data_IF_015199672602
#
_entry.id   IF_015199672602
#
_cell.length_a   1.000
_cell.length_b   1.000
_cell.length_c   1.000
_cell.angle_alpha   90.00
_cell.angle_beta   90.00
_cell.angle_gamma   90.00
#
_symmetry.space_group_name_H-M   'P 1'
#
loop_
_entity.id
_entity.type
_entity.pdbx_description
1 polymer ?
#
# COMPACT_ATOMS: atom_id res chain seq x y z
N UNK A 1 -37.13 15.19 37.20
CA UNK A 1 -35.98 15.76 36.46
C UNK A 1 -34.27 15.10 37.20
N UNK A 2 -34.05 14.35 37.31
CA UNK A 2 -32.70 14.01 37.32
C UNK A 2 -31.78 13.90 36.25
N UNK A 3 -30.68 15.23 36.57
CA UNK A 3 -29.74 15.60 35.25
C UNK A 3 -29.20 14.18 35.25
N UNK A 4 -28.45 13.63 34.27
CA UNK A 4 -27.44 12.33 34.12
C UNK A 4 -26.85 13.46 33.34
N UNK A 5 -25.71 14.22 34.19
CA UNK A 5 -24.79 14.48 33.92
C UNK A 5 -23.88 13.52 33.60
N UNK A 6 -23.84 13.07 32.86
CA UNK A 6 -22.59 12.02 32.59
C UNK A 6 -21.20 12.57 32.25
N UNK A 7 -20.40 12.93 33.31
CA UNK A 7 -18.96 13.82 33.36
C UNK A 7 -18.25 12.96 32.39
N UNK A 8 -17.93 13.77 30.99
CA UNK A 8 -17.20 12.87 29.92
C UNK A 8 -15.56 12.82 30.46
N UNK A 9 -15.24 12.12 31.26
CA UNK A 9 -14.02 11.95 31.82
C UNK A 9 -13.09 11.78 31.22
N UNK A 10 -11.95 12.16 31.07
CA UNK A 10 -10.61 12.30 30.26
C UNK A 10 -10.34 10.23 30.41
N UNK A 11 -10.37 9.97 31.86
CA UNK A 11 -9.96 9.23 31.84
C UNK A 11 -10.92 7.61 30.74
N UNK A 12 -11.96 7.93 30.25
CA UNK A 12 -12.91 7.16 29.51
C UNK A 12 -12.58 7.39 28.03
N UNK A 13 -11.60 8.45 27.82
CA UNK A 13 -11.30 8.35 26.81
C UNK A 13 -10.29 7.68 26.64
N UNK A 14 -9.53 7.74 27.25
CA UNK A 14 -7.59 7.42 27.11
C UNK A 14 -8.03 5.79 27.53
N UNK A 15 -9.11 5.24 28.05
CA UNK A 15 -9.13 3.65 28.43
C UNK A 15 -9.93 2.96 27.04
N UNK A 16 -10.42 4.44 26.30
CA UNK A 16 -11.04 3.49 24.62
C UNK A 16 -9.98 3.43 24.07
N UNK A 17 -8.77 4.42 24.02
CA UNK A 17 -7.44 4.63 23.28
C UNK A 17 -6.65 3.46 23.51
N UNK A 18 -6.45 2.94 24.61
CA UNK A 18 -5.88 2.01 25.31
C UNK A 18 -6.36 0.94 24.58
N UNK A 19 -7.79 0.49 24.48
CA UNK A 19 -8.14 -0.81 24.73
C UNK A 19 -8.60 -1.05 22.93
N UNK A 20 -8.19 0.42 21.61
CA UNK A 20 -8.62 0.54 20.72
C UNK A 20 -7.06 -0.34 20.18
N UNK A 21 -6.19 0.09 20.92
CA UNK A 21 -4.34 -0.27 20.39
C UNK A 21 -4.39 -1.53 20.99
N UNK A 22 -4.70 -1.72 21.81
CA UNK A 22 -4.56 -3.17 22.24
C UNK A 22 -5.43 -4.86 21.39
N UNK A 23 -6.49 -3.67 21.01
CA UNK A 23 -7.31 -4.88 20.20
C UNK A 23 -6.44 -4.89 18.75
N UNK A 24 -5.97 -3.88 18.36
CA UNK A 24 -5.51 -3.26 16.78
C UNK A 24 -4.36 -3.06 16.61
N UNK A 25 -3.35 -3.75 17.73
CA UNK A 25 -2.18 -3.98 17.21
C UNK A 25 -1.43 -4.21 16.23
N UNK A 26 -1.98 -5.29 15.88
CA UNK A 26 -1.03 -6.04 14.94
C UNK A 26 -1.39 -4.99 13.48
N UNK A 27 -2.69 -4.74 13.38
CA UNK A 27 -3.07 -4.33 12.00
C UNK A 27 -2.39 -2.51 12.46
N UNK A 28 -2.16 -1.71 13.41
CA UNK A 28 -1.39 -0.54 13.36
C UNK A 28 0.40 -0.55 13.39
N UNK A 29 0.77 -1.44 14.04
CA UNK A 29 2.13 -2.38 13.27
C UNK A 29 2.47 -2.37 11.91
N UNK A 30 1.39 -3.66 11.54
CA UNK A 30 1.55 -3.58 9.75
C UNK A 30 1.61 -1.83 8.94
N UNK A 31 0.63 -0.84 9.58
CA UNK A 31 0.69 0.09 9.07
C UNK A 31 1.74 0.89 9.56
N UNK A 32 2.25 0.76 10.69
CA UNK A 32 3.57 1.86 10.69
C UNK A 32 4.32 0.84 9.88
N UNK A 33 4.82 -0.20 9.94
CA UNK A 33 5.98 -0.81 8.97
C UNK A 33 5.61 -0.40 7.00
N UNK A 34 4.60 -0.26 6.79
CA UNK A 34 4.06 -0.12 5.30
C UNK A 34 4.31 1.78 5.84
N UNK A 35 4.09 2.38 6.00
CA UNK A 35 4.32 3.95 6.00
C UNK A 35 5.74 3.72 6.23
N UNK A 36 6.77 3.30 6.73
CA UNK A 36 7.71 3.52 6.85
C UNK A 36 8.67 3.25 5.75
N UNK A 37 8.37 1.90 5.14
CA UNK A 37 8.66 1.46 3.68
C UNK A 37 8.60 2.25 2.55
N UNK A 38 7.24 3.33 2.71
CA UNK A 38 7.01 4.30 1.50
C UNK A 38 7.57 5.58 1.82
N UNK A 39 7.86 5.78 2.90
CA UNK A 39 8.75 7.44 3.18
C UNK A 39 10.03 6.59 2.97
N UNK A 40 10.94 5.81 3.21
CA UNK A 40 12.07 4.90 3.07
C UNK A 40 12.13 5.35 1.24
N UNK A 41 11.52 5.00 0.49
CA UNK A 41 11.14 4.93 -0.92
C UNK A 41 11.18 5.88 -1.75
N UNK A 42 10.06 6.72 -1.25
CA UNK A 42 9.90 8.38 -1.28
C UNK A 42 11.18 9.41 -1.23
N UNK A 43 11.88 9.06 -0.08
CA UNK A 43 13.51 9.74 -0.17
C UNK A 43 14.22 9.15 -0.71
N UNK A 44 14.47 8.11 -0.82
CA UNK A 44 15.54 7.74 -1.72
C UNK A 44 15.19 7.84 -3.02
N UNK A 45 13.70 8.11 -3.80
CA UNK A 45 13.60 8.30 -5.17
C UNK A 45 13.96 9.93 -4.76
N UNK A 46 13.87 10.64 -3.84
CA UNK A 46 14.51 12.40 -3.92
C UNK A 46 15.31 12.58 -3.96
N UNK A 47 15.96 11.72 -3.45
CA UNK A 47 17.38 11.99 -3.15
C UNK A 47 18.25 11.29 -4.77
N UNK A 48 17.81 10.27 -5.19
CA UNK A 48 18.42 9.61 -6.68
C UNK A 48 18.42 10.43 -7.76
N UNK A 49 16.83 10.93 -7.53
CA UNK A 49 16.38 12.04 -8.64
C UNK A 49 17.43 13.76 -8.79
N UNK A 50 16.98 14.06 -7.35
CA UNK A 50 17.49 15.56 -7.65
C UNK A 50 19.26 15.59 -7.90
N UNK A 51 19.74 14.49 -7.57
CA UNK A 51 21.29 15.09 -7.48
C UNK A 51 21.83 14.54 -9.25
N UNK A 52 20.80 13.48 -10.03
CA UNK A 52 21.23 13.12 -11.47
C UNK A 52 21.03 14.32 -12.34
N UNK A 53 20.65 15.19 -11.62
CA UNK A 53 20.50 16.38 -12.50
C UNK A 53 21.91 17.04 -13.08
N UNK A 54 22.66 16.80 -11.93
CA UNK A 54 23.83 17.87 -11.19
C UNK A 54 24.97 17.11 -12.37
N UNK A 55 25.01 15.81 -13.14
CA UNK A 55 25.71 15.32 -14.13
C UNK A 55 25.86 16.26 -16.03
N UNK A 56 24.12 16.61 -15.54
CA UNK A 56 24.02 17.52 -16.80
C UNK A 56 24.84 19.21 -16.86
N UNK A 57 25.11 19.54 -15.94
CA UNK A 57 25.16 21.78 -15.11
C UNK A 57 26.34 20.91 -14.38
N UNK A 58 27.09 19.96 -14.09
CA UNK A 58 28.26 20.67 -12.62
C UNK A 58 30.08 20.30 -13.54
N UNK A 59 30.43 21.58 -14.03
CA UNK A 59 31.79 21.15 -13.53
C UNK A 59 32.27 20.45 -12.39
N UNK A 60 33.50 21.13 -11.98
CA UNK A 60 33.90 20.73 -10.70
C UNK A 60 33.55 19.66 -9.44
N UNK A 61 32.17 21.04 -9.49
CA UNK A 61 31.35 20.05 -8.03
C UNK A 61 30.92 19.19 -8.64
N UNK A 62 30.45 18.69 -9.98
CA UNK A 62 29.36 17.88 -10.44
C UNK A 62 30.26 17.05 -10.30
N UNK A 63 31.10 16.56 -10.84
CA UNK A 63 32.36 15.64 -10.63
C UNK A 63 32.75 14.99 -9.09
N UNK A 64 33.19 15.83 -8.24
CA UNK A 64 33.41 15.77 -6.68
C UNK A 64 31.76 14.97 -6.44
N UNK A 65 30.87 15.25 -6.57
CA UNK A 65 30.26 15.37 -5.48
C UNK A 65 29.25 13.71 -6.10
N UNK A 66 29.20 13.97 -7.15
CA UNK A 66 28.41 12.85 -8.25
C UNK A 66 29.07 11.36 -8.13
N UNK A 67 30.36 11.68 -7.89
CA UNK A 67 31.39 10.32 -8.13
C UNK A 67 31.16 9.48 -6.31
N UNK A 68 31.01 10.31 -5.37
CA UNK A 68 30.75 9.44 -4.29
C UNK A 68 28.97 9.31 -3.88
N UNK A 69 28.44 10.21 -4.43
CA UNK A 69 26.75 10.15 -3.89
C UNK A 69 25.85 9.38 -4.84
N UNK A 70 26.59 9.14 -6.64
CA UNK A 70 25.63 8.23 -7.00
C UNK A 70 25.87 6.92 -6.50
N UNK A 71 26.58 6.02 -6.63
CA UNK A 71 26.59 4.44 -6.04
C UNK A 71 26.06 4.59 -4.76
N UNK A 72 26.16 5.58 -4.27
CA UNK A 72 25.38 5.24 -2.25
C UNK A 72 23.38 5.81 -3.12
N UNK A 73 23.14 6.96 -3.75
CA UNK A 73 22.27 6.71 -3.93
C UNK A 73 21.23 5.67 -4.79
N UNK A 74 21.81 5.04 -5.57
CA UNK A 74 21.56 3.88 -6.44
C UNK A 74 21.03 2.90 -5.52
N UNK A 75 22.39 2.38 -4.40
CA UNK A 75 22.28 0.91 -3.43
C UNK A 75 20.96 1.73 -2.69
N UNK A 76 20.91 2.64 -1.90
CA UNK A 76 19.77 3.43 -1.22
C UNK A 76 18.67 3.57 -2.08
N UNK A 77 18.30 3.42 -3.12
CA UNK A 77 17.12 2.72 -4.26
C UNK A 77 16.61 1.56 -3.89
N UNK A 78 17.70 0.88 -4.70
CA UNK A 78 17.54 -0.56 -4.60
C UNK A 78 16.87 -1.04 -3.28
N UNK A 79 17.52 -1.03 -2.19
CA UNK A 79 17.08 -1.13 -0.86
C UNK A 79 15.82 -0.87 -0.16
N UNK A 80 15.55 0.57 -0.35
CA UNK A 80 14.38 1.08 -0.50
C UNK A 80 12.82 0.12 -1.01
N UNK A 81 13.25 0.13 -2.24
CA UNK A 81 12.22 -0.50 -3.09
C UNK A 81 12.14 -2.02 -2.26
N UNK A 82 13.17 -2.97 -2.08
CA UNK A 82 13.29 -4.49 -2.11
C UNK A 82 12.37 -4.24 -0.68
N UNK A 83 12.56 -3.20 0.21
CA UNK A 83 11.82 -3.08 1.57
C UNK A 83 10.56 -2.46 1.27
N UNK A 84 10.10 -1.58 0.39
CA UNK A 84 8.70 -1.45 -0.17
C UNK A 84 7.95 -2.89 -0.65
N UNK A 85 8.17 -3.41 -0.87
CA UNK A 85 7.55 -4.70 -2.25
C UNK A 85 7.71 -6.14 -0.91
N UNK A 86 9.39 -6.45 -0.07
CA UNK A 86 8.99 -7.26 0.88
C UNK A 86 7.60 -6.72 2.03
N UNK A 87 7.53 -5.81 2.77
CA UNK A 87 6.82 -5.36 3.86
C UNK A 87 5.15 -5.56 2.66
N UNK A 88 5.14 -5.31 1.35
CA UNK A 88 3.50 -5.32 0.66
C UNK A 88 3.57 -7.22 0.43
N UNK A 89 4.22 -7.54 0.51
CA UNK A 89 4.44 -9.43 0.52
C UNK A 89 4.28 -10.28 1.73
N UNK A 90 4.74 -9.38 2.65
CA UNK A 90 4.30 -10.03 3.56
C UNK A 90 3.12 -9.89 4.13
N UNK A 91 2.24 -8.24 4.29
CA UNK A 91 0.74 -8.41 4.47
C UNK A 91 0.31 -8.82 3.52
N UNK A 92 0.53 -9.10 2.84
CA UNK A 92 -0.19 -10.15 1.74
C UNK A 92 -0.71 -11.67 2.25
N UNK A 93 1.08 -12.11 3.06
CA UNK A 93 0.86 -13.71 3.38
C UNK A 93 0.17 -13.56 4.71
N UNK A 94 0.17 -12.24 5.49
CA UNK A 94 0.15 -12.41 6.64
C UNK A 94 -1.41 -12.26 7.30
N UNK A 95 -2.29 -11.63 6.06
CA UNK A 95 -3.36 -11.61 6.24
C UNK A 95 -4.42 -12.84 6.14
N UNK A 96 -3.90 -14.13 5.66
CA UNK A 96 -4.28 -15.49 5.78
C UNK A 96 -4.28 -15.81 7.03
N UNK A 97 -5.22 -15.86 7.73
CA UNK A 97 -5.85 -16.88 9.45
C UNK A 97 -5.81 -18.67 9.08
N UNK A 98 -5.29 -19.23 8.17
CA UNK A 98 -5.22 -20.49 7.19
C UNK A 98 -3.82 -21.05 8.12
N UNK A 99 -4.01 -21.79 8.71
CA UNK A 99 -2.39 -22.72 9.42
C UNK A 99 -1.69 -23.19 8.25
N UNK A 100 -2.30 -23.51 6.95
CA UNK A 100 -0.97 -24.08 6.19
C UNK A 100 0.10 -23.23 5.55
N UNK A 101 -0.22 -21.73 6.08
CA UNK A 101 0.32 -20.40 5.65
C UNK A 101 1.34 -20.00 6.66
N UNK A 102 1.57 -20.73 7.71
CA UNK A 102 2.21 -19.88 9.17
C UNK A 102 3.49 -19.81 8.89
N UNK A 103 4.35 -20.92 8.00
CA UNK A 103 5.66 -21.47 7.37
C UNK A 103 5.76 -19.63 6.71
N UNK A 104 5.39 -19.50 5.40
CA UNK A 104 5.44 -19.09 4.71
C UNK A 104 5.62 -17.31 5.30
N UNK A 105 4.36 -17.07 6.02
CA UNK A 105 4.90 -15.71 6.72
C UNK A 105 4.75 -15.13 7.59
N UNK A 106 5.70 -16.75 8.12
CA UNK A 106 7.33 -15.95 9.19
C UNK A 106 8.67 -16.24 8.07
N UNK A 107 8.57 -16.71 6.97
CA UNK A 107 9.50 -16.67 6.50
C UNK A 107 9.37 -14.84 5.65
N UNK A 108 8.58 -14.59 5.47
CA UNK A 108 8.25 -13.31 4.74
C UNK A 108 8.75 -12.22 5.72
N UNK A 109 8.34 -12.14 6.83
CA UNK A 109 8.91 -11.63 8.40
C UNK A 109 9.44 -11.40 8.52
N UNK A 110 10.90 -12.61 8.42
CA UNK A 110 12.19 -12.12 8.40
C UNK A 110 13.11 -11.86 7.43
N UNK A 111 12.50 -12.28 6.44
CA UNK A 111 13.52 -11.40 5.35
C UNK A 111 13.04 -10.20 5.21
N UNK A 112 11.65 -9.67 5.43
CA UNK A 112 11.39 -8.04 5.92
C UNK A 112 12.37 -7.82 7.04
N UNK A 113 12.51 -8.04 7.84
CA UNK A 113 13.31 -7.81 9.27
C UNK A 113 14.81 -7.88 8.82
N UNK A 114 14.88 -8.14 8.06
CA UNK A 114 16.62 -8.17 7.52
C UNK A 114 16.70 -7.60 6.56
N UNK A 115 15.97 -7.34 5.52
CA UNK A 115 16.10 -5.65 4.74
C UNK A 115 15.67 -4.74 5.13
N UNK A 116 15.11 -4.55 6.21
CA UNK A 116 15.25 -3.69 6.85
C UNK A 116 16.07 -2.92 7.89
N UNK A 117 16.45 -3.82 8.34
CA UNK A 117 17.77 -3.90 9.31
C UNK A 117 18.98 -2.90 8.40
N UNK A 118 19.14 -3.96 7.10
CA UNK A 118 19.99 -3.81 6.42
C UNK A 118 19.90 -2.32 5.66
N UNK A 119 18.56 -1.91 5.45
CA UNK A 119 18.55 -0.58 5.17
C UNK A 119 18.86 0.03 5.50
N UNK A 120 18.18 0.43 7.06
CA UNK A 120 18.24 1.33 8.04
C UNK A 120 20.23 1.61 8.57
N UNK A 121 21.16 0.61 8.72
CA UNK A 121 22.23 0.84 8.49
C UNK A 121 23.04 1.29 7.30
N UNK A 122 22.54 1.19 6.18
CA UNK A 122 23.17 1.57 5.17
C UNK A 122 22.50 2.75 5.17
N UNK A 123 21.77 3.53 5.03
CA UNK A 123 20.69 4.79 4.94
C UNK A 123 21.92 5.34 6.23
N UNK A 124 21.76 5.00 7.57
CA UNK A 124 23.07 5.51 8.43
C UNK A 124 23.90 6.02 7.96
N UNK A 125 25.06 4.99 7.51
CA UNK A 125 26.20 5.04 7.03
C UNK A 125 26.39 6.12 6.16
N UNK A 126 25.53 5.79 5.32
CA UNK A 126 25.76 6.99 3.82
C UNK A 126 25.34 8.45 3.94
N UNK A 127 23.97 8.68 4.43
CA UNK A 127 23.56 9.71 4.68
C UNK A 127 24.47 10.55 5.75
N UNK A 128 25.43 10.07 7.25
CA UNK A 128 26.34 10.25 7.95
C UNK A 128 27.76 10.70 6.97
N UNK A 129 27.89 9.94 6.02
CA UNK A 129 29.06 9.96 5.15
C UNK A 129 29.13 11.31 4.61
N UNK A 130 27.54 11.24 3.41
CA UNK A 130 27.43 12.40 2.26
C UNK A 130 27.17 13.99 3.37
N UNK A 131 26.63 13.80 4.28
CA UNK A 131 26.36 15.16 5.31
C UNK A 131 27.17 15.66 5.42
N UNK A 132 28.42 14.86 6.13
CA UNK A 132 29.63 15.47 6.18
C UNK A 132 30.41 15.85 5.17
N UNK A 133 30.33 15.33 3.94
CA UNK A 133 31.10 15.55 2.45
C UNK A 133 30.56 16.85 2.35
N UNK A 134 29.31 16.99 2.47
CA UNK A 134 28.40 18.13 1.45
C UNK A 134 28.96 19.53 2.34
N UNK A 135 29.11 19.35 3.67
CA UNK A 135 29.23 20.54 4.84
C UNK A 135 30.48 20.72 4.12
N UNK A 136 31.28 20.43 4.30
CA UNK A 136 32.80 20.43 3.92
C UNK A 136 32.89 20.94 2.44
N UNK A 137 32.12 20.78 1.27
CA UNK A 137 31.83 21.35 0.13
C UNK A 137 31.04 22.72 0.25
N UNK A 138 30.24 22.51 0.94
CA UNK A 138 29.34 23.63 0.90
C UNK A 138 30.12 24.85 2.19
N UNK A 139 31.40 24.87 2.81
CA UNK A 139 32.04 25.47 3.28
C UNK A 139 32.82 26.53 2.46
N UNK A 140 33.62 25.33 1.39
CA UNK A 140 34.56 25.62 0.88
C UNK A 140 34.50 26.89 -0.14
N UNK A 141 34.90 28.16 0.01
CA UNK A 141 35.22 29.71 -0.49
C UNK A 141 35.13 29.66 -2.01
N UNK A 142 36.23 28.61 -2.11
CA UNK A 142 36.44 28.02 -3.74
C UNK A 142 35.52 28.05 -4.52
N UNK A 143 34.31 27.17 -4.15
CA UNK A 143 32.89 26.27 -4.37
C UNK A 143 31.82 27.57 -4.33
N UNK A 144 31.77 28.44 -4.05
CA UNK A 144 30.56 29.62 -3.57
C UNK A 144 29.93 29.60 -4.88
N UNK A 145 30.41 30.25 -5.98
CA UNK A 145 29.82 30.34 -7.35
C UNK A 145 29.08 29.26 -8.31
N UNK A 146 29.88 27.98 -7.67
CA UNK A 146 29.22 27.26 -8.45
C UNK A 146 28.35 26.51 -7.72
N UNK A 147 28.22 26.61 -6.50
CA UNK A 147 26.94 26.03 -5.78
C UNK A 147 25.99 27.17 -6.09
N UNK A 148 26.52 28.76 -5.99
CA UNK A 148 25.25 29.47 -6.44
C UNK A 148 24.32 29.39 -7.62
N UNK A 149 25.19 28.64 -8.57
CA UNK A 149 24.47 28.26 -9.73
C UNK A 149 23.60 26.71 -9.51
N UNK A 150 24.34 26.21 -9.35
CA UNK A 150 24.10 24.69 -8.87
C UNK A 150 22.34 25.05 -7.97
N UNK A 151 22.12 25.67 -6.88
CA UNK A 151 21.42 26.28 -6.18
C UNK A 151 20.21 26.93 -7.26
N UNK A 152 20.58 28.07 -8.06
CA UNK A 152 19.77 28.49 -8.60
C UNK A 152 19.02 27.54 -10.02
N UNK A 153 19.78 26.40 -10.14
CA UNK A 153 19.33 25.89 -11.22
C UNK A 153 17.95 24.60 -10.71
N UNK A 154 18.68 24.19 -9.51
CA UNK A 154 17.56 23.38 -8.66
C UNK A 154 16.28 24.11 -8.00
N UNK A 155 16.49 25.24 -8.45
CA UNK A 155 15.21 26.10 -7.71
C UNK A 155 15.71 26.03 -5.85
N UNK A 156 16.67 25.79 -5.42
CA UNK A 156 16.90 25.19 -4.19
C UNK A 156 17.73 25.91 -3.43
N UNK A 157 17.52 26.07 -2.10
CA UNK A 157 18.63 26.79 -1.30
C UNK A 157 19.82 26.36 -0.75
N UNK A 158 21.21 26.65 0.07
CA UNK A 158 21.70 25.70 0.63
C UNK A 158 20.81 25.25 2.36
N UNK A 159 19.83 25.79 2.73
CA UNK A 159 19.45 25.06 3.83
C UNK A 159 18.84 23.97 3.37
N UNK A 160 18.15 24.19 2.20
CA UNK A 160 17.16 23.10 1.76
C UNK A 160 17.71 21.30 1.70
N UNK A 161 19.10 21.69 1.58
CA UNK A 161 19.96 19.93 1.47
C UNK A 161 20.23 19.53 3.05
N UNK A 162 20.51 20.90 4.09
CA UNK A 162 20.53 20.15 5.42
C UNK A 162 18.82 19.86 5.95
N UNK A 163 18.42 20.24 5.30
CA UNK A 163 16.93 19.66 5.55
C UNK A 163 16.58 18.33 5.17
N UNK A 164 17.27 18.10 3.87
CA UNK A 164 17.61 16.67 3.15
C UNK A 164 18.00 15.82 3.94
N UNK A 165 19.36 16.24 4.54
CA UNK A 165 20.07 15.15 5.56
C UNK A 165 19.26 15.10 6.51
N UNK A 166 18.78 15.84 7.07
CA UNK A 166 17.47 15.59 8.18
C UNK A 166 16.17 15.11 8.29
N UNK A 167 15.67 15.45 6.80
CA UNK A 167 14.95 14.14 6.95
C UNK A 167 15.23 13.04 6.84
N UNK A 168 16.25 12.72 5.95
CA UNK A 168 17.17 11.12 6.03
C UNK A 168 17.21 10.40 7.84
N UNK A 169 17.38 11.42 8.46
CA UNK A 169 18.05 10.83 9.82
C UNK A 169 16.43 10.43 10.51
N UNK A 170 15.23 11.40 10.45
CA UNK A 170 13.82 11.14 11.07
C UNK A 170 13.34 10.16 9.96
N UNK A 171 13.68 9.29 9.07
CA UNK A 171 12.81 8.49 8.08
C UNK A 171 13.64 7.04 8.80
N UNK A 172 15.24 7.08 9.17
CA UNK A 172 16.22 6.01 9.81
C UNK A 172 15.62 6.01 11.10
N UNK A 173 14.69 6.69 11.94
CA UNK A 173 14.02 7.16 12.92
C UNK A 173 13.00 6.29 13.45
N UNK A 174 11.56 6.65 12.27
CA UNK A 174 10.31 5.75 11.96
C UNK A 174 10.61 4.60 11.25
N UNK A 175 11.64 4.19 10.47
CA UNK A 175 11.85 2.92 9.78
C UNK A 175 12.81 2.12 11.10
N UNK A 176 13.38 2.72 11.76
CA UNK A 176 13.70 1.78 13.27
C UNK A 176 12.93 1.01 14.18
N UNK A 177 11.72 2.26 14.51
CA UNK A 177 10.27 1.94 14.76
C UNK A 177 9.35 0.65 14.28
N UNK A 178 9.29 0.58 13.19
CA UNK A 178 8.65 0.06 11.75
C UNK A 178 9.91 -1.60 11.92
N UNK A 179 10.45 -1.39 12.56
CA UNK A 179 11.51 -2.90 12.36
C UNK A 179 11.61 -3.33 14.00
N UNK A 180 11.29 -2.44 15.07
CA UNK A 180 11.14 -2.84 16.40
C UNK A 180 9.62 -2.94 16.42
N UNK A 181 8.85 -2.61 15.88
CA UNK A 181 7.07 -3.30 15.76
C UNK A 181 6.98 -4.39 14.99
N UNK A 182 8.03 -4.85 14.30
CA UNK A 182 7.77 -6.12 12.93
C UNK A 182 8.77 -7.09 13.82
N UNK A 183 10.12 -6.77 14.99
CA UNK A 183 10.03 -8.12 15.89
C UNK A 183 9.56 -8.28 16.60
N UNK A 184 8.76 -6.97 17.36
CA UNK A 184 7.78 -7.41 18.17
C UNK A 184 6.69 -8.61 17.49
N UNK A 185 6.20 -8.62 16.40
CA UNK A 185 4.92 -9.18 15.57
C UNK A 185 5.66 -10.98 15.64
N UNK A 186 7.28 -10.82 15.25
CA UNK A 186 7.72 -12.28 15.84
C UNK A 186 7.62 -12.94 16.63
N UNK A 187 8.49 -12.41 17.84
CA UNK A 187 8.02 -12.84 19.19
C UNK A 187 6.83 -12.99 19.48
N UNK A 188 5.46 -12.26 19.34
CA UNK A 188 4.53 -12.81 20.08
C UNK A 188 3.60 -13.79 18.90
N UNK A 189 3.74 -13.72 17.41
CA UNK A 189 3.28 -15.17 16.86
C UNK A 189 4.02 -16.19 17.56
N UNK A 190 5.22 -15.88 17.99
CA UNK A 190 6.49 -17.33 18.55
C UNK A 190 5.98 -17.64 19.72
N UNK A 191 5.42 -16.57 20.88
CA UNK A 191 5.04 -17.15 21.69
C UNK A 191 3.39 -17.60 21.95
N UNK A 192 2.86 -17.02 21.39
CA UNK A 192 1.18 -17.78 20.89
C UNK A 192 1.06 -18.84 20.51
N UNK A 193 1.94 -19.60 19.40
CA UNK A 193 2.09 -20.97 18.74
C UNK A 193 2.78 -22.21 20.00
N UNK A 194 3.54 -21.18 21.04
CA UNK A 194 4.39 -22.40 22.35
C UNK A 194 3.05 -22.54 23.02
N UNK A 195 2.27 -21.11 23.50
CA UNK A 195 0.98 -21.61 24.39
C UNK A 195 -0.16 -22.30 23.47
N UNK A 196 -0.31 -21.78 22.36
CA UNK A 196 -1.24 -23.05 21.90
C UNK A 196 -1.13 -24.26 21.44
N UNK A 197 0.22 -24.85 21.83
CA UNK A 197 0.90 -26.46 21.72
C UNK A 197 0.80 -26.90 23.21
N UNK A 198 1.08 -25.87 23.97
CA UNK A 198 0.73 -26.13 25.78
C UNK A 198 -0.69 -26.66 25.98
N UNK A 199 -1.36 -25.74 25.71
CA UNK A 199 -2.96 -25.82 25.82
C UNK A 199 -3.67 -27.36 25.10
N UNK A 200 -2.89 -27.54 24.08
CA UNK A 200 -3.65 -28.51 23.17
C UNK A 200 -2.95 -29.82 23.45
N UNK A 201 -1.86 -29.96 23.73
CA UNK A 201 -1.05 -31.28 25.14
C UNK A 201 -1.68 -31.27 26.04
N UNK A 202 -2.27 -30.18 26.77
CA UNK A 202 -2.56 -30.45 27.99
C UNK A 202 -4.43 -30.93 27.88
N UNK A 203 -4.98 -30.57 26.75
CA UNK A 203 -6.38 -30.93 26.61
C UNK A 203 -6.20 -32.82 26.02
N UNK A 204 -5.14 -33.04 24.89
CA UNK A 204 -5.11 -34.03 24.73
C UNK A 204 -4.92 -35.28 25.82
N UNK A 205 -3.97 -35.09 26.52
CA UNK A 205 -3.29 -35.46 28.23
C UNK A 205 -5.02 -35.92 28.85
N UNK A 206 -5.72 -34.67 29.20
CA UNK A 206 -7.01 -34.83 29.47
C UNK A 206 -7.99 -35.53 29.25
N UNK A 207 -8.22 -35.58 27.72
CA UNK A 207 -8.53 -36.58 26.86
C UNK A 207 -8.22 -37.89 26.83
N UNK A 208 -6.92 -38.27 27.47
CA UNK A 208 -6.32 -39.60 27.49
C UNK A 208 -6.42 -40.11 28.92
N UNK A 209 -6.67 -39.31 29.51
CA UNK A 209 -6.84 -39.59 31.29
C UNK A 209 -8.81 -40.12 31.39
N UNK A 210 -9.07 -39.92 30.55
CA UNK A 210 -10.94 -39.41 30.64
C UNK A 210 -11.58 -38.37 31.71
N UNK A 211 -10.70 -37.36 31.81
CA UNK A 211 -11.43 -36.00 32.70
C UNK A 211 -11.88 -35.75 31.67
N UNK A 212 -11.99 -35.38 30.72
CA UNK A 212 -12.80 -34.55 29.50
C UNK A 212 -13.37 -35.46 28.45
N UNK A 213 -14.75 -35.86 28.52
CA UNK A 213 -15.50 -36.78 27.54
C UNK A 213 -15.77 -35.79 26.15
N UNK A 214 -15.42 -36.89 25.32
CA UNK A 214 -15.68 -35.66 23.72
C UNK A 214 -17.20 -36.37 23.69
N UNK A 215 -18.45 -35.49 24.35
CA UNK A 215 -19.03 -35.24 23.44
C UNK A 215 -19.35 -34.57 22.13
N UNK A 216 -19.58 -36.02 21.41
CA UNK A 216 -19.37 -36.45 19.97
C UNK A 216 -20.66 -36.05 19.65
N UNK A 217 -21.29 -34.59 19.54
CA UNK A 217 -22.40 -33.94 19.01
C UNK A 217 -22.17 -33.81 17.53
N UNK A 218 -22.19 -35.19 17.11
CA UNK A 218 -22.57 -35.30 15.68
C UNK A 218 -24.40 -35.56 15.67
N UNK A 219 -24.84 -34.86 15.93
CA UNK A 219 -26.34 -34.52 15.77
C UNK A 219 -26.56 -35.50 13.93
N UNK A 220 -26.71 -36.27 13.37
CA UNK A 220 -27.78 -36.37 12.31
C UNK A 220 -28.88 -35.85 12.28
N UNK A 221 -29.16 -34.48 11.54
CA UNK A 221 -30.33 -34.35 10.87
C UNK A 221 -30.85 -35.06 9.77
N UNK A 222 -31.90 -35.97 10.44
CA UNK A 222 -32.43 -36.51 9.32
C UNK A 222 -33.79 -36.65 9.86
N UNK A 223 -34.51 -35.80 8.87
CA UNK A 223 -36.10 -36.01 8.51
C UNK A 223 -36.06 -35.01 7.19
N UNK A 224 -36.30 -36.57 6.28
CA UNK A 224 -37.56 -35.91 5.73
C UNK A 224 -39.07 -35.98 6.24
N UNK A 225 -39.92 -34.86 5.63
CA UNK A 225 -41.21 -35.43 5.15
C UNK A 225 -41.36 -34.28 4.56
N UNK A 226 -42.72 -34.67 3.63
CA UNK A 226 -42.98 -34.37 2.08
C UNK A 226 -44.62 -33.36 2.74
N UNK A 227 -44.50 -32.33 2.10
CA UNK A 227 -45.71 -31.45 1.70
C UNK A 227 -45.96 -30.68 0.01
N UNK A 228 -47.38 -31.22 -0.15
CA UNK A 228 -47.72 -30.69 -1.64
C UNK A 228 -47.70 -29.46 -2.15
N UNK A 229 -47.88 -29.84 -3.33
CA UNK A 229 -47.49 -28.69 -4.31
C UNK A 229 -48.84 -27.69 -4.82
N UNK A 230 -48.22 -26.27 -4.98
CA UNK A 230 -49.24 -25.30 -5.57
C UNK A 230 -48.30 -24.71 -6.67
N UNK A 231 -48.59 -24.73 -7.70
CA UNK A 231 -47.62 -24.09 -8.53
C UNK A 231 -48.32 -22.63 -9.08
N UNK A 232 -47.98 -21.47 -8.07
CA UNK A 232 -48.40 -20.35 -8.97
C UNK A 232 -47.39 -19.02 -8.52
N UNK A 233 -46.78 -18.22 -9.02
CA UNK A 233 -45.74 -17.10 -8.85
C UNK A 233 -44.85 -17.92 -8.16
N UNK A 234 -44.58 -19.19 -7.37
CA UNK A 234 -43.17 -19.29 -7.25
C UNK A 234 -42.23 -19.80 -8.03
N UNK A 235 -42.45 -20.46 -9.19
CA UNK A 235 -40.89 -20.87 -9.81
C UNK A 235 -40.77 -19.70 -10.31
N UNK A 236 -40.61 -18.45 -10.11
CA UNK A 236 -39.56 -17.08 -10.26
C UNK A 236 -38.90 -17.09 -9.44
N UNK A 237 -39.57 -17.36 -7.99
CA UNK A 237 -38.48 -16.87 -6.92
C UNK A 237 -37.24 -18.28 -7.15
N UNK A 238 -37.83 -19.63 -7.22
CA UNK A 238 -37.15 -20.81 -7.56
C UNK A 238 -35.78 -20.27 -7.74
N UNK A 239 -36.14 -20.25 -9.48
CA UNK A 239 -34.95 -19.75 -10.99
C UNK A 239 -34.12 -18.60 -10.31
N UNK A 240 -34.41 -17.45 -9.63
CA UNK A 240 -34.01 -16.67 -8.91
C UNK A 240 -33.42 -17.00 -8.22
N UNK A 241 -33.53 -17.76 -7.22
CA UNK A 241 -33.01 -18.48 -6.04
C UNK A 241 -31.44 -19.32 -6.26
N UNK A 242 -32.14 -20.32 -7.13
CA UNK A 242 -30.73 -20.85 -8.07
C UNK A 242 -29.89 -19.96 -8.67
N UNK A 243 -30.13 -19.10 -9.70
CA UNK A 243 -29.60 -18.22 -10.08
C UNK A 243 -28.23 -17.25 -9.26
N UNK A 244 -28.30 -16.86 -7.95
CA UNK A 244 -28.01 -16.59 -7.25
C UNK A 244 -26.89 -17.69 -6.25
N UNK A 245 -27.30 -18.66 -5.86
CA UNK A 245 -26.45 -19.75 -5.27
C UNK A 245 -25.76 -20.53 -6.68
N UNK A 246 -25.86 -20.28 -7.66
CA UNK A 246 -24.46 -20.21 -8.70
C UNK A 246 -23.94 -19.40 -8.51
N UNK A 247 -23.91 -18.06 -7.95
CA UNK A 247 -22.63 -17.20 -7.51
C UNK A 247 -21.90 -17.32 -6.88
N UNK A 248 -22.07 -18.41 -5.71
CA UNK A 248 -21.06 -18.78 -4.95
C UNK A 248 -19.93 -19.95 -5.56
N UNK A 249 -20.17 -20.24 -6.66
CA UNK A 249 -19.37 -21.06 -7.83
C UNK A 249 -18.25 -20.21 -8.26
N UNK A 250 -18.85 -19.61 -9.23
CA UNK A 250 -19.11 -18.61 -10.39
C UNK A 250 -18.39 -17.27 -10.00
N UNK A 251 -17.07 -17.11 -10.42
CA UNK A 251 -16.40 -15.75 -10.40
C UNK A 251 -17.51 -14.55 -10.69
N UNK A 252 -17.42 -13.02 -10.09
CA UNK A 252 -17.39 -11.99 -10.76
C UNK A 252 -16.62 -11.68 -12.03
N UNK A 253 -16.83 -12.35 -12.98
CA UNK A 253 -16.03 -12.30 -13.85
C UNK A 253 -15.90 -10.75 -14.46
N UNK A 254 -17.23 -10.03 -14.83
CA UNK A 254 -17.48 -8.69 -15.16
C UNK A 254 -17.43 -7.41 -14.57
N UNK A 255 -16.82 -7.54 -13.23
CA UNK A 255 -16.25 -6.74 -12.58
C UNK A 255 -15.10 -6.85 -12.32
N UNK A 256 -14.67 -7.99 -12.37
CA UNK A 256 -13.19 -7.86 -12.57
C UNK A 256 -12.24 -7.79 -13.90
N UNK A 257 -13.20 -8.10 -14.59
CA UNK A 257 -12.24 -7.28 -15.79
C UNK A 257 -12.84 -5.85 -16.57
N UNK A 258 -13.56 -5.36 -15.26
CA UNK A 258 -13.61 -3.68 -15.83
C UNK A 258 -12.93 -2.76 -15.20
N UNK A 259 -12.31 -3.45 -13.48
CA UNK A 259 -11.61 -3.29 -12.82
C UNK A 259 -10.01 -3.28 -13.39
N UNK A 260 -10.13 -4.47 -14.30
CA UNK A 260 -8.52 -5.01 -14.80
C UNK A 260 -8.18 -3.88 -15.93
N UNK A 261 -8.96 -3.66 -16.96
CA UNK A 261 -9.47 -2.44 -17.91
C UNK A 261 -8.88 -1.37 -17.01
N UNK A 262 -9.44 -0.94 -16.44
CA UNK A 262 -9.49 0.27 -15.67
C UNK A 262 -7.50 0.27 -15.44
N UNK A 263 -7.23 -0.42 -15.00
CA UNK A 263 -5.82 -0.42 -14.25
C UNK A 263 -5.06 -0.44 -15.28
N UNK A 264 -5.17 -1.18 -16.57
CA UNK A 264 -4.55 -1.33 -17.90
C UNK A 264 -4.36 1.07 -18.60
N UNK A 265 -5.81 1.24 -18.08
CA UNK A 265 -5.64 2.77 -18.73
C UNK A 265 -4.92 3.43 -17.49
N UNK A 266 -4.72 3.21 -16.34
CA UNK A 266 -4.07 4.31 -15.49
C UNK A 266 -2.76 4.10 -15.78
N UNK A 267 -2.03 2.59 -15.73
CA UNK A 267 -0.70 2.24 -16.13
C UNK A 267 -0.29 3.06 -17.69
N UNK A 268 -1.69 3.19 -19.01
CA UNK A 268 -0.88 3.98 -20.17
C UNK A 268 -0.66 5.44 -19.72
N UNK A 269 -1.71 6.20 -19.39
CA UNK A 269 -1.50 7.48 -18.59
C UNK A 269 -0.68 7.37 -17.65
N UNK A 270 -0.53 6.74 -16.97
CA UNK A 270 1.13 7.04 -16.13
C UNK A 270 2.39 6.96 -16.80
N UNK A 271 2.33 5.92 -17.39
CA UNK A 271 3.74 6.31 -18.72
C UNK A 271 3.29 7.60 -19.36
N UNK A 272 2.53 8.05 -20.03
CA UNK A 272 2.50 9.28 -20.31
C UNK A 272 2.72 10.39 -19.87
N UNK A 273 2.48 10.43 -18.90
CA UNK A 273 2.55 11.37 -17.73
C UNK A 273 4.25 11.61 -17.13
N UNK A 274 4.51 10.11 -17.31
CA UNK A 274 6.14 10.12 -16.99
C UNK A 274 7.15 10.09 -18.06
N UNK A 275 6.98 9.85 -19.25
CA UNK A 275 7.31 9.77 -20.70
C UNK A 275 7.82 11.34 -21.50
N UNK A 276 6.90 11.92 -21.47
CA UNK A 276 6.93 13.04 -22.12
C UNK A 276 8.22 13.47 -23.26
N UNK A 277 9.40 13.61 -22.38
CA UNK A 277 10.23 13.97 -23.22
C UNK A 277 11.38 12.93 -24.15
N UNK A 278 10.43 12.13 -24.51
CA UNK A 278 11.58 11.02 -24.86
C UNK A 278 10.67 11.23 -26.97
N UNK A 279 9.79 11.83 -27.32
CA UNK A 279 9.64 11.84 -29.10
C UNK A 279 9.34 12.92 -29.18
N UNK A 280 9.92 14.57 -28.69
CA UNK A 280 10.16 15.68 -29.70
C UNK A 280 11.96 14.94 -29.77
N UNK A 281 12.12 15.21 -31.26
CA UNK A 281 13.02 15.26 -32.00
C UNK A 281 14.34 16.50 -31.55
N UNK A 282 13.70 16.95 -30.50
CA UNK A 282 14.78 18.17 -30.15
C UNK A 282 15.25 17.92 -28.81
N UNK A 283 16.55 17.32 -29.48
CA UNK A 283 18.12 17.12 -28.93
C UNK A 283 18.36 18.25 -27.52
N UNK A 284 17.96 19.64 -27.74
CA UNK A 284 17.96 20.50 -26.93
C UNK A 284 16.74 20.58 -26.14
N UNK A 285 15.78 19.52 -26.17
CA UNK A 285 14.73 19.74 -24.47
C UNK A 285 14.85 18.90 -23.73
N UNK A 286 15.35 19.06 -22.19
CA UNK A 286 15.90 18.47 -21.56
C UNK A 286 14.55 17.45 -20.89
N UNK A 287 15.29 16.15 -21.20
CA UNK A 287 14.53 15.17 -20.42
C UNK A 287 13.95 15.31 -18.52
N UNK A 288 12.48 14.80 -18.81
CA UNK A 288 11.88 14.75 -17.72
C UNK A 288 12.49 15.40 -16.08
N UNK A 289 12.46 16.87 -15.87
CA UNK A 289 13.25 17.48 -14.94
C UNK A 289 13.02 16.49 -13.40
N UNK A 290 13.83 15.53 -12.76
CA UNK A 290 13.45 14.48 -11.82
C UNK A 290 13.29 15.42 -10.52
N UNK A 291 11.53 15.92 -10.22
CA UNK A 291 11.10 16.60 -9.20
C UNK A 291 10.44 15.68 -7.89
N UNK A 292 10.38 15.96 -7.18
CA UNK A 292 9.94 15.00 -6.04
C UNK A 292 8.20 14.91 -6.36
N UNK A 293 7.64 16.07 -7.18
CA UNK A 293 6.12 15.51 -7.35
C UNK A 293 6.39 14.75 -8.60
N UNK A 294 7.02 14.69 -9.70
CA UNK A 294 7.21 13.44 -9.78
C UNK A 294 7.36 11.90 -9.73
N UNK A 295 8.13 12.07 -8.12
CA UNK A 295 8.13 10.80 -7.13
C UNK A 295 6.79 10.85 -7.08
N UNK A 296 6.44 11.24 -6.60
CA UNK A 296 5.27 11.34 -5.66
C UNK A 296 3.68 10.49 -6.41
N UNK A 297 4.17 11.46 -7.73
CA UNK A 297 3.37 10.59 -9.20
C UNK A 297 3.66 9.45 -9.19
N UNK A 298 4.74 8.68 -9.18
CA UNK A 298 5.56 7.20 -9.81
C UNK A 298 4.83 6.90 -8.46
N UNK A 299 4.85 6.93 -6.96
CA UNK A 299 4.63 6.13 -6.03
C UNK A 299 2.68 6.06 -6.48
N UNK A 300 2.13 7.01 -6.34
CA UNK A 300 0.77 6.99 -6.15
C UNK A 300 0.08 6.29 -7.39
N UNK A 301 0.87 6.13 -8.86
CA UNK A 301 0.28 5.13 -9.41
C UNK A 301 0.78 4.06 -9.08
N UNK A 302 2.09 3.73 -8.57
CA UNK A 302 2.04 2.07 -8.13
C UNK A 302 0.89 1.57 -7.37
N UNK A 303 0.84 2.26 -6.23
CA UNK A 303 -0.65 2.26 -4.96
C UNK A 303 -1.41 1.84 -5.64
N UNK A 304 -1.78 3.21 -6.24
CA UNK A 304 -3.30 2.88 -7.46
C UNK A 304 -3.21 1.52 -7.69
N UNK A 305 -2.18 1.14 -8.69
CA UNK A 305 -2.50 -0.41 -9.54
C UNK A 305 -2.57 -1.29 -8.86
N UNK A 306 -1.92 -0.90 -7.16
CA UNK A 306 -1.78 -2.67 -6.54
C UNK A 306 -2.72 -2.53 -6.36
N UNK A 307 -3.52 -1.78 -5.35
CA UNK A 307 -4.39 -1.78 -4.45
C UNK A 307 -5.94 -1.79 -5.50
N UNK A 308 -6.15 -1.21 -6.85
CA UNK A 308 -7.04 -2.11 -7.80
C UNK A 308 -6.41 -3.31 -8.02
N UNK A 309 -5.22 -3.70 -8.69
CA UNK A 309 -5.20 -5.21 -8.71
C UNK A 309 -5.94 -6.27 -7.46
N UNK A 310 -5.47 -5.86 -6.48
CA UNK A 310 -5.80 -6.45 -4.70
C UNK A 310 -7.43 -6.11 -5.09
N UNK A 311 -7.93 -5.38 -4.88
CA UNK A 311 -9.60 -4.79 -5.06
C UNK A 311 -10.32 -5.56 -6.06
N UNK A 312 -9.93 -5.65 -6.92
CA UNK A 312 -10.02 -6.59 -8.46
C UNK A 312 -10.46 -8.27 -7.87
N UNK A 313 -9.33 -8.75 -7.38
CA UNK A 313 -9.11 -10.35 -7.31
C UNK A 313 -9.95 -10.77 -5.61
N UNK A 314 -10.29 -9.49 -4.87
CA UNK A 314 -11.44 -9.69 -3.99
C UNK A 314 -13.24 -9.23 -4.12
N UNK A 315 -13.18 -8.21 -5.31
CA UNK A 315 -14.55 -8.22 -5.39
C UNK A 315 -14.89 -9.75 -6.73
N UNK A 316 -14.06 -9.88 -6.90
CA UNK A 316 -14.03 -11.54 -7.80
C UNK A 316 -14.92 -12.40 -7.26
N UNK A 317 -14.47 -12.48 -5.77
CA UNK A 317 -15.30 -13.02 -5.16
C UNK A 317 -16.33 -12.68 -4.29
N UNK A 318 -17.27 -11.66 -4.64
CA UNK A 318 -18.43 -10.91 -4.16
C UNK A 318 -18.02 -10.28 -2.60
N UNK A 319 -16.37 -9.99 -2.01
CA UNK A 319 -16.42 -8.96 -1.27
C UNK A 319 -17.05 -7.91 -1.09
N UNK A 320 -18.02 -8.03 0.16
CA UNK A 320 -18.75 -6.44 -0.40
C UNK A 320 -17.30 -5.11 0.12
N UNK A 321 -16.84 -5.78 1.23
CA UNK A 321 -16.15 -4.66 1.46
C UNK A 321 -15.30 -4.01 0.77
N UNK A 322 -14.56 -4.95 -0.33
CA UNK A 322 -13.67 -4.52 -1.01
C UNK A 322 -14.32 -3.62 -1.90
N UNK A 323 -15.18 -3.90 -2.36
CA UNK A 323 -16.32 -2.89 -3.23
C UNK A 323 -16.11 -1.51 -3.09
N UNK A 324 -16.75 -1.38 -1.99
CA UNK A 324 -16.21 0.12 -1.17
C UNK A 324 -14.62 0.68 -1.09
N UNK A 325 -13.95 -0.28 -1.13
CA UNK A 325 -12.06 0.23 -1.19
C UNK A 325 -12.12 0.50 -2.72
N UNK A 326 -12.56 -0.37 -3.73
CA UNK A 326 -12.77 0.13 -5.28
C UNK A 326 -13.29 1.62 -5.48
N UNK A 327 -14.34 2.19 -4.75
CA UNK A 327 -14.95 3.51 -4.87
C UNK A 327 -14.23 4.51 -4.48
N UNK A 328 -13.09 4.13 -3.04
CA UNK A 328 -12.43 5.28 -2.61
C UNK A 328 -11.46 5.80 -3.29
N UNK A 329 -10.61 4.04 -4.10
CA UNK A 329 -9.50 3.98 -5.33
C UNK A 329 -10.28 5.12 -6.29
N UNK A 330 -11.40 4.46 -6.62
CA UNK A 330 -11.72 5.71 -7.80
C UNK A 330 -11.42 7.08 -7.53
N UNK A 331 -12.17 7.49 -6.62
CA UNK A 331 -12.14 8.97 -6.12
C UNK A 331 -11.12 9.35 -5.97
N UNK A 332 -9.07 8.70 -5.23
CA UNK A 332 -8.00 9.15 -5.64
C UNK A 332 -7.58 8.76 -7.26
N UNK A 333 -8.30 8.02 -8.22
CA UNK A 333 -7.93 8.32 -9.44
C UNK A 333 -8.75 9.23 -10.25
N UNK A 334 -9.85 10.09 -9.36
CA UNK A 334 -10.29 11.28 -10.12
C UNK A 334 -9.48 12.77 -9.45
N UNK A 335 -9.15 12.47 -8.15
CA UNK A 335 -8.67 13.54 -7.65
C UNK A 335 -7.27 13.58 -8.19
N UNK A 336 -6.39 12.83 -8.90
CA UNK A 336 -5.08 12.70 -9.81
C UNK A 336 -5.15 13.34 -10.48
N UNK A 337 -6.64 13.52 -11.46
CA UNK A 337 -6.54 14.00 -12.76
C UNK A 337 -6.47 15.99 -12.72
N UNK A 338 -6.81 16.24 -11.15
CA UNK A 338 -6.80 17.98 -10.75
C UNK A 338 -5.35 18.20 -10.24
N UNK A 339 -4.53 17.13 -9.86
CA UNK A 339 -3.25 17.04 -9.35
C UNK A 339 -2.09 17.48 -9.81
N UNK A 340 -1.81 16.62 -10.75
CA UNK A 340 -0.83 16.24 -11.86
C UNK A 340 -0.71 17.42 -13.07
N UNK A 341 -1.56 16.80 -14.12
CA UNK A 341 -2.00 17.52 -15.06
C UNK A 341 -2.00 18.53 -15.02
N UNK A 342 -3.14 19.23 -14.05
CA UNK A 342 -2.94 20.64 -13.83
C UNK A 342 -1.63 21.67 -13.32
N UNK A 343 -1.02 21.09 -12.65
CA UNK A 343 0.43 21.33 -12.38
C UNK A 343 1.19 21.60 -13.38
N UNK A 344 1.47 20.32 -14.56
CA UNK A 344 2.47 20.25 -15.32
C UNK A 344 1.70 21.29 -16.59
N UNK A 345 0.48 21.28 -16.38
CA UNK A 345 -0.22 22.33 -17.78
C UNK A 345 0.17 23.89 -17.30
N UNK A 346 0.30 24.19 -15.92
CA UNK A 346 0.87 25.61 -15.63
C UNK A 346 1.99 26.49 -15.62
N UNK A 347 2.91 25.10 -16.28
CA UNK A 347 4.04 25.46 -16.82
C UNK A 347 5.02 25.42 -17.61
N UNK A 348 3.96 25.15 -18.71
CA UNK A 348 4.00 24.78 -20.45
C UNK A 348 4.95 23.70 -20.08
N UNK A 349 4.88 22.56 -19.53
CA UNK A 349 6.04 21.83 -19.49
C UNK A 349 5.19 20.40 -20.51
N UNK A 350 3.88 20.24 -20.54
CA UNK A 350 2.71 19.27 -21.07
C UNK A 350 2.16 20.05 -22.99
N UNK A 351 2.41 19.12 -24.01
CA UNK A 351 1.52 19.84 -24.86
C UNK A 351 0.27 19.44 -24.66
N UNK A 352 -0.86 20.77 -24.66
CA UNK A 352 -2.01 20.65 -24.74
C UNK A 352 -3.01 19.52 -25.21
N UNK A 353 -2.52 18.84 -26.30
CA UNK A 353 -3.20 17.31 -26.84
C UNK A 353 -2.65 16.38 -25.98
N UNK A 354 -0.96 16.24 -26.01
CA UNK A 354 -0.98 14.93 -24.29
C UNK A 354 -1.60 15.17 -23.63
N UNK A 355 -2.19 16.20 -22.32
CA UNK A 355 -2.55 16.51 -21.61
C UNK A 355 -3.79 16.08 -22.07
N UNK A 356 -4.65 16.10 -22.73
CA UNK A 356 -6.03 16.01 -23.19
C UNK A 356 -6.33 14.53 -23.27
N UNK A 357 -5.31 13.75 -24.09
CA UNK A 357 -5.75 12.16 -23.85
C UNK A 357 -4.80 11.94 -22.71
N UNK A 358 -4.06 12.29 -21.71
CA UNK A 358 -4.14 11.66 -20.55
C UNK A 358 -5.23 11.72 -19.63
N UNK A 359 -5.84 13.17 -19.32
CA UNK A 359 -7.75 13.23 -18.91
C UNK A 359 -8.61 12.40 -19.67
N UNK A 360 -8.24 12.29 -20.66
CA UNK A 360 -9.58 11.16 -21.19
C UNK A 360 -9.29 9.58 -20.63
N UNK A 361 -8.17 9.20 -21.23
CA UNK A 361 -7.71 7.69 -20.26
C UNK A 361 -7.99 7.37 -18.73
N UNK A 362 -7.90 8.95 -18.00
CA UNK A 362 -7.92 9.03 -16.31
C UNK A 362 -9.09 8.92 -16.21
N UNK A 363 -10.29 9.61 -16.59
CA UNK A 363 -11.97 9.48 -16.92
C UNK A 363 -11.86 8.28 -17.21
N UNK A 364 -11.99 8.17 -18.49
CA UNK A 364 -12.41 6.34 -18.72
C UNK A 364 -12.05 5.01 -17.58
N UNK A 365 -10.69 5.25 -17.12
CA UNK A 365 -10.09 3.90 -15.94
C UNK A 365 -11.04 4.86 -14.71
N UNK A 366 -11.56 5.91 -14.62
CA UNK A 366 -12.00 5.92 -13.35
C UNK A 366 -13.41 5.70 -13.63
N UNK A 367 -14.02 5.84 -14.51
CA UNK A 367 -15.96 5.49 -14.70
C UNK A 367 -15.70 4.02 -14.63
N UNK A 368 -14.96 2.87 -15.59
CA UNK A 368 -14.59 1.93 -15.71
C UNK A 368 -14.37 1.33 -14.10
N UNK A 369 -13.69 1.97 -13.18
CA UNK A 369 -13.52 1.76 -11.24
C UNK A 369 -14.59 1.59 -10.79
N UNK A 370 -15.48 2.57 -11.43
CA UNK A 370 -16.48 2.90 -10.62
C UNK A 370 -17.38 1.99 -10.95
N UNK A 371 -18.22 2.13 -12.33
CA UNK A 371 -18.77 0.69 -13.08
C UNK A 371 -18.43 -0.90 -12.06
N UNK A 372 -17.59 -1.07 -12.14
CA UNK A 372 -17.16 -1.81 -11.77
C UNK A 372 -16.72 -2.68 -10.21
N UNK A 373 -16.93 -1.31 -9.23
CA UNK A 373 -17.35 -1.26 -7.78
C UNK A 373 -19.11 -1.31 -7.78
N UNK A 374 -19.76 -0.79 -8.82
CA UNK A 374 -21.17 -0.68 -8.36
C UNK A 374 -21.52 -1.91 -8.22
N UNK A 375 -21.38 -2.52 -9.91
CA UNK A 375 -21.50 -3.78 -10.44
C UNK A 375 -21.24 -5.12 -9.26
N UNK A 376 -19.80 -4.50 -8.99
CA UNK A 376 -19.64 -5.67 -7.67
C UNK A 376 -20.57 -5.81 -6.33
N UNK A 377 -20.75 -4.51 -6.13
CA UNK A 377 -21.79 -4.37 -4.92
C UNK A 377 -23.11 -4.86 -5.12
N UNK A 378 -23.84 -4.58 -6.10
CA UNK A 378 -25.32 -4.93 -6.41
C UNK A 378 -25.17 -6.76 -6.41
N UNK A 379 -23.95 -6.96 -7.06
CA UNK A 379 -23.78 -8.73 -6.94
C UNK A 379 -23.36 -9.56 -5.19
N UNK A 380 -22.74 -8.80 -5.27
CA UNK A 380 -21.91 -9.25 -3.45
C UNK A 380 -23.25 -9.16 -2.67
N UNK A 381 -24.56 -7.63 -2.54
CA UNK A 381 -25.35 -7.69 -2.01
C UNK A 381 -26.82 -8.51 -1.73
N UNK A 382 -26.37 -9.12 -3.44
CA UNK A 382 -27.54 -10.01 -3.74
C UNK A 382 -27.10 -11.29 -2.89
N UNK A 383 -25.68 -11.83 -2.98
CA UNK A 383 -25.55 -12.85 -2.49
C UNK A 383 -25.56 -13.11 -0.90
N UNK A 384 -25.34 -11.41 -0.82
CA UNK A 384 -25.24 -11.64 0.96
C UNK A 384 -26.49 -12.07 1.70
N UNK A 385 -27.37 -11.11 0.66
CA UNK A 385 -29.04 -11.06 1.39
C UNK A 385 -29.88 -12.71 1.09
N UNK A 386 -29.22 -13.55 -0.14
CA UNK A 386 -29.58 -14.99 -0.60
C UNK A 386 -28.76 -15.88 1.03
N UNK A 387 -27.57 -15.65 1.28
CA UNK A 387 -27.09 -16.27 2.53
C UNK A 387 -27.77 -15.95 3.86
N UNK A 388 -28.01 -15.27 3.92
CA UNK A 388 -28.50 -14.95 5.20
C UNK A 388 -30.34 -15.16 5.00
N UNK A 389 -30.85 -15.62 3.92
CA UNK A 389 -32.07 -16.44 4.24
C UNK A 389 -31.73 -18.03 4.32
N UNK A 390 -30.79 -18.48 3.95
CA UNK A 390 -30.39 -20.00 4.03
C UNK A 390 -29.98 -20.01 5.54
N UNK A 391 -30.06 -18.65 6.35
CA UNK A 391 -29.06 -18.99 7.71
C UNK A 391 -27.76 -18.91 7.84
N UNK A 392 -26.59 -19.28 6.58
CA UNK A 392 -25.59 -19.25 6.43
C UNK A 392 -24.78 -17.89 6.77
N UNK A 393 -24.24 -17.25 7.64
CA UNK A 393 -23.29 -16.14 7.95
C UNK A 393 -21.86 -16.28 7.89
#
# INVERSE_FOLDING_TARGET
MENVQKSFSISNIFEKVISFFKTNKQNLLNILLLVSAILLFIYSLGFSTGWAIGNQIGGRIGDLVIKEATPANKLMLILSFLVLVSVIISMLLGTHKRKKFSIANYVAISITSLLLITTIIVYFVKISQLSKEFELLLNDPSLSEDWKTLFMINFAKPEDIRLIFSLGIYIIAISSLGFIGNIYTIVDKILYAKESRETYTSMMNKIQSGDVTLIDSRKKSNNNDDESITINVDKETEIMDMKVDKMRYQNNGVSYGLILLSILFVLIAGFMTITFNSFTNDSSQIKVVPNLNIALDIVMIILTLLLSFLGAEKVKFYKIKWTYGMMIISVVTIARIFYIPLQVLGKDELPAGRFSVIVILMCIAAGLQIAGAVIGYIKSKKLENHLKKMGEK
#
